data_IF_822315208159
#
_entry.id   IF_822315208159
#
_cell.length_a   1.000
_cell.length_b   1.000
_cell.length_c   1.000
_cell.angle_alpha   90.00
_cell.angle_beta   90.00
_cell.angle_gamma   90.00
#
_symmetry.space_group_name_H-M   'P 1'
#
loop_
_entity.id
_entity.type
_entity.pdbx_description
1 polymer ?
#
# COMPACT_ATOMS: atom_id res chain seq x y z
N UNK A 1 5.33 -74.65 9.41
CA UNK A 1 6.00 -73.16 8.21
C UNK A 1 5.25 -72.02 8.59
N UNK A 2 5.32 -71.02 9.08
CA UNK A 2 4.54 -70.05 9.65
C UNK A 2 4.85 -69.12 8.39
N UNK A 3 3.93 -68.35 7.33
CA UNK A 3 4.95 -67.27 6.52
C UNK A 3 4.54 -65.99 6.91
N UNK A 4 5.71 -65.53 7.18
CA UNK A 4 5.47 -64.00 8.07
C UNK A 4 5.55 -63.05 6.91
N UNK A 5 3.88 -62.73 6.17
CA UNK A 5 4.03 -61.18 5.75
C UNK A 5 4.48 -59.92 6.07
N UNK A 6 5.39 -60.07 5.43
CA UNK A 6 5.90 -58.43 5.67
C UNK A 6 5.30 -57.30 4.50
N UNK A 7 4.49 -56.41 5.61
CA UNK A 7 3.53 -55.48 4.86
C UNK A 7 4.43 -53.86 5.20
N UNK A 8 5.19 -53.84 4.24
CA UNK A 8 5.66 -52.21 3.75
C UNK A 8 5.03 -51.04 4.07
N UNK A 9 4.83 -50.67 5.04
CA UNK A 9 4.13 -49.68 4.74
C UNK A 9 5.27 -48.10 3.95
N UNK A 10 4.35 -48.21 2.81
CA UNK A 10 4.87 -46.87 2.14
C UNK A 10 4.31 -45.54 2.54
N UNK A 11 5.17 -45.09 3.54
CA UNK A 11 4.46 -43.71 3.87
C UNK A 11 5.25 -42.49 2.70
N UNK A 12 3.89 -42.00 2.41
CA UNK A 12 4.44 -41.04 1.12
C UNK A 12 5.27 -39.86 2.23
N UNK A 13 6.59 -39.99 1.75
CA UNK A 13 7.31 -38.46 2.29
C UNK A 13 6.69 -37.31 1.33
N UNK A 14 5.57 -36.61 2.11
CA UNK A 14 5.22 -35.01 1.61
C UNK A 14 6.39 -34.25 1.82
N UNK A 15 7.10 -34.36 1.17
CA UNK A 15 8.46 -33.39 1.04
C UNK A 15 7.94 -32.18 1.34
N UNK A 16 8.07 -31.57 2.70
CA UNK A 16 8.18 -30.26 2.82
C UNK A 16 8.48 -29.30 1.84
N UNK A 17 8.24 -28.52 0.59
CA UNK A 17 8.64 -27.73 -0.39
C UNK A 17 9.49 -26.39 0.77
N UNK A 18 10.29 -26.56 0.91
CA UNK A 18 11.21 -25.70 1.63
C UNK A 18 11.13 -24.23 0.94
N UNK A 19 10.43 -23.70 1.58
CA UNK A 19 10.25 -22.16 1.57
C UNK A 19 11.57 -21.70 0.98
N UNK A 20 11.68 -21.48 -0.26
CA UNK A 20 12.85 -21.09 -1.15
C UNK A 20 12.82 -19.50 -0.67
N UNK A 21 14.63 -19.66 -0.17
CA UNK A 21 14.68 -18.06 0.40
C UNK A 21 14.44 -17.09 -0.82
N UNK A 22 13.88 -15.61 0.09
CA UNK A 22 13.96 -14.74 -0.78
C UNK A 22 14.74 -13.82 -0.96
N UNK A 23 15.65 -13.74 -2.21
CA UNK A 23 17.07 -13.18 -2.14
C UNK A 23 16.65 -12.00 -2.62
N UNK A 24 17.15 -10.92 -2.01
CA UNK A 24 16.92 -9.46 -2.58
C UNK A 24 18.06 -8.58 -2.63
N UNK A 25 18.45 -8.50 -3.77
CA UNK A 25 19.62 -7.31 -4.40
C UNK A 25 19.45 -6.36 -3.97
N UNK A 26 18.59 -5.77 -3.66
CA UNK A 26 18.01 -4.18 -3.41
C UNK A 26 17.11 -4.05 -2.99
N UNK A 27 16.81 -2.91 -1.81
CA UNK A 27 15.35 -2.71 -0.90
C UNK A 27 16.39 -1.17 -0.42
N UNK A 28 14.88 -0.56 0.25
CA UNK A 28 14.92 0.60 0.30
C UNK A 28 13.71 1.48 0.36
N UNK A 29 13.11 2.82 0.63
CA UNK A 29 12.67 3.60 0.58
C UNK A 29 13.16 5.12 0.29
N UNK A 30 11.97 5.45 -0.63
CA UNK A 30 12.33 7.45 -1.10
C UNK A 30 10.59 7.65 -1.03
N UNK A 31 10.81 9.24 -1.00
CA UNK A 31 9.24 9.55 -1.71
C UNK A 31 9.39 10.54 -2.97
N UNK A 32 8.33 10.68 -3.77
CA UNK A 32 7.97 11.31 -4.90
C UNK A 32 6.69 11.94 -5.02
N UNK A 33 6.78 12.78 -6.27
CA UNK A 33 5.37 14.11 -6.20
C UNK A 33 6.00 14.95 -4.41
N UNK A 34 4.37 15.51 -4.90
CA UNK A 34 4.48 16.18 -3.64
C UNK A 34 4.78 17.70 -4.33
N UNK A 35 4.79 18.66 -2.92
CA UNK A 35 5.38 20.49 -3.21
C UNK A 35 6.00 20.65 -2.19
N UNK A 36 6.70 21.60 -2.67
CA UNK A 36 7.72 22.94 -2.09
C UNK A 36 6.57 24.18 -1.55
N UNK A 37 6.28 24.19 -0.09
CA UNK A 37 5.55 25.29 0.33
C UNK A 37 6.32 26.45 1.05
N UNK A 38 5.74 27.71 0.20
CA UNK A 38 6.88 28.88 1.31
C UNK A 38 5.83 29.22 2.14
N UNK A 39 6.31 29.90 3.22
CA UNK A 39 5.80 30.55 3.95
C UNK A 39 6.47 31.74 4.52
N UNK A 40 5.92 33.29 3.78
CA UNK A 40 6.84 34.58 4.13
C UNK A 40 6.64 34.92 5.24
N UNK A 41 7.58 35.74 5.73
CA UNK A 41 7.62 36.11 7.89
C UNK A 41 9.16 35.80 7.92
N UNK A 42 9.51 36.61 8.90
CA UNK A 42 10.21 36.34 9.92
C UNK A 42 10.66 34.85 10.97
N UNK A 43 11.11 34.06 10.68
CA UNK A 43 11.27 33.08 11.44
C UNK A 43 12.61 33.15 12.52
N UNK A 44 11.74 32.95 14.11
CA UNK A 44 12.92 32.99 15.09
C UNK A 44 13.31 31.73 15.69
N UNK A 45 13.81 31.20 15.60
CA UNK A 45 14.38 29.75 16.36
C UNK A 45 14.84 30.01 17.42
N UNK A 46 15.07 30.68 17.83
CA UNK A 46 15.60 31.24 19.42
C UNK A 46 14.79 31.04 20.32
N UNK A 47 13.50 31.46 20.27
CA UNK A 47 12.59 30.46 21.19
C UNK A 47 12.87 28.92 21.42
N UNK A 48 13.14 27.94 20.83
CA UNK A 48 13.43 26.47 20.45
C UNK A 48 14.91 26.49 21.44
N UNK A 49 16.22 26.62 20.47
CA UNK A 49 17.41 26.67 20.83
C UNK A 49 17.87 27.85 20.72
N UNK A 50 18.66 28.53 21.93
CA UNK A 50 18.74 29.49 22.24
C UNK A 50 20.34 30.31 21.45
N UNK A 51 21.18 29.75 20.83
CA UNK A 51 22.33 29.71 19.57
C UNK A 51 21.53 29.85 18.50
N UNK A 52 20.22 29.81 17.81
CA UNK A 52 19.92 29.81 16.41
C UNK A 52 19.21 31.45 16.59
N UNK A 53 19.29 31.44 14.73
CA UNK A 53 19.77 33.25 14.84
C UNK A 53 17.66 33.21 14.34
N UNK A 54 17.33 34.41 14.21
CA UNK A 54 16.44 35.22 12.87
C UNK A 54 16.73 35.13 11.53
N UNK A 55 15.44 34.70 11.27
CA UNK A 55 15.80 34.60 9.20
C UNK A 55 14.64 35.37 9.12
N UNK A 56 14.93 36.23 8.33
CA UNK A 56 13.43 37.20 7.44
C UNK A 56 13.21 36.43 5.94
N UNK A 57 13.93 35.58 5.80
CA UNK A 57 13.52 34.70 4.46
C UNK A 57 12.34 33.84 4.34
N UNK A 58 11.62 34.33 5.40
CA UNK A 58 10.68 33.28 5.57
C UNK A 58 10.95 31.42 5.72
N UNK A 59 10.13 30.93 5.83
CA UNK A 59 10.05 29.32 5.63
C UNK A 59 9.72 28.32 4.71
N UNK A 60 10.33 27.36 4.67
CA UNK A 60 9.25 26.04 3.49
C UNK A 60 8.95 25.08 4.15
N UNK A 61 8.69 24.18 3.58
CA UNK A 61 7.74 22.90 4.10
C UNK A 61 7.48 22.07 2.79
N UNK A 62 8.05 21.21 2.62
CA UNK A 62 7.83 19.21 1.57
C UNK A 62 6.66 19.11 2.34
N UNK A 63 5.29 19.00 1.13
CA UNK A 63 4.06 18.21 1.71
C UNK A 63 3.69 17.01 0.59
N UNK A 64 2.68 16.84 1.05
CA UNK A 64 1.81 16.15 -0.13
C UNK A 64 2.37 14.79 -1.16
N UNK A 65 3.52 14.60 -0.74
CA UNK A 65 4.53 13.18 -1.28
C UNK A 65 4.23 11.84 -0.96
N UNK A 66 4.06 11.06 -1.46
CA UNK A 66 4.30 9.97 -1.80
C UNK A 66 5.05 9.49 -0.88
N UNK A 67 5.19 8.14 -0.12
CA UNK A 67 6.38 7.43 0.18
C UNK A 67 6.34 6.04 -0.35
N UNK A 68 7.50 5.44 -0.67
CA UNK A 68 6.97 4.44 -1.90
C UNK A 68 8.59 3.43 -0.61
N UNK A 69 8.38 1.86 -0.33
CA UNK A 69 9.27 1.35 0.19
C UNK A 69 9.14 0.02 -1.08
N UNK A 70 10.83 -0.24 -1.09
CA UNK A 70 10.60 -1.20 -2.89
C UNK A 70 11.96 -2.03 -2.28
N UNK A 71 11.27 -3.31 -2.75
CA UNK A 71 12.46 -4.07 -2.74
C UNK A 71 12.77 -4.93 -3.75
N UNK A 72 13.40 -5.39 -4.72
CA UNK A 72 14.21 -5.99 -6.00
C UNK A 72 14.97 -7.13 -5.53
N UNK A 73 14.09 -8.27 -6.65
CA UNK A 73 15.11 -9.62 -6.42
C UNK A 73 15.76 -10.10 -7.33
N UNK A 74 16.66 -10.83 -6.57
CA UNK A 74 18.32 -11.22 -7.26
C UNK A 74 17.98 -11.37 -8.89
N UNK A 75 16.70 -11.61 -9.41
CA UNK A 75 16.86 -12.30 -10.41
C UNK A 75 15.20 -11.40 -11.01
N UNK A 76 15.05 -10.34 -11.12
CA UNK A 76 14.29 -9.38 -11.57
C UNK A 76 13.51 -9.91 -12.42
N UNK A 77 12.37 -9.58 -12.86
CA UNK A 77 11.58 -9.36 -14.20
C UNK A 77 11.56 -8.29 -14.51
N UNK A 78 11.67 -8.08 -16.28
CA UNK A 78 11.46 -6.62 -16.88
C UNK A 78 10.36 -5.51 -15.94
N UNK A 79 9.53 -6.26 -16.47
CA UNK A 79 8.99 -5.04 -15.55
C UNK A 79 8.05 -5.18 -13.89
N UNK A 80 8.44 -4.23 -13.09
CA UNK A 80 7.98 -3.75 -11.59
C UNK A 80 6.43 -3.87 -11.04
N UNK A 81 5.83 -4.35 -10.04
CA UNK A 81 4.62 -3.84 -9.30
C UNK A 81 5.34 -2.59 -8.64
N UNK A 82 3.64 -2.10 -8.88
CA UNK A 82 3.58 -0.71 -8.33
C UNK A 82 2.14 -1.01 -7.35
N UNK A 83 2.10 -1.05 -5.89
CA UNK A 83 1.27 -1.41 -5.67
C UNK A 83 0.59 -0.17 -4.97
N UNK A 84 -0.73 0.21 -5.23
CA UNK A 84 -1.77 1.23 -4.79
C UNK A 84 -3.05 1.08 -3.81
N UNK A 85 -3.12 1.46 -2.54
CA UNK A 85 -3.71 1.35 -1.30
C UNK A 85 -4.97 1.37 -1.66
N UNK A 86 -6.23 0.93 -0.92
CA UNK A 86 -7.51 1.65 -0.96
C UNK A 86 -7.65 2.55 0.53
N UNK A 87 -8.66 3.00 0.58
CA UNK A 87 -9.21 3.74 1.91
C UNK A 87 -9.00 3.05 2.80
N UNK A 88 -8.64 3.63 4.08
CA UNK A 88 -8.54 3.42 5.60
C UNK A 88 -7.37 2.68 5.80
N UNK A 89 -6.49 2.26 4.52
CA UNK A 89 -5.29 1.79 4.72
C UNK A 89 -4.02 2.11 4.44
N UNK A 90 -2.98 1.32 4.33
CA UNK A 90 -1.53 2.29 3.45
C UNK A 90 -1.13 0.56 2.81
N UNK A 91 -0.01 1.27 2.38
CA UNK A 91 0.68 0.16 1.73
C UNK A 91 1.14 -1.40 2.28
N UNK A 92 1.38 -1.24 3.75
CA UNK A 92 0.93 -2.44 4.35
C UNK A 92 0.16 -3.80 4.02
N UNK A 93 -0.99 -3.18 3.48
CA UNK A 93 -1.99 -4.10 3.01
C UNK A 93 -1.35 -5.22 2.17
N UNK A 94 -0.38 -4.69 1.49
CA UNK A 94 0.25 -5.57 0.55
C UNK A 94 1.54 -6.04 0.59
N UNK A 95 1.68 -5.74 1.70
CA UNK A 95 2.98 -6.71 2.30
C UNK A 95 3.17 -7.72 3.12
N UNK A 96 1.83 -7.99 3.59
CA UNK A 96 1.47 -8.98 4.78
C UNK A 96 -0.07 -9.29 5.40
N UNK A 97 -0.59 -9.89 5.56
CA UNK A 97 -1.73 -10.29 6.10
C UNK A 97 -1.80 -10.15 7.85
N UNK A 98 -2.80 -9.39 8.32
CA UNK A 98 -3.07 -9.40 9.75
C UNK A 98 -2.82 -10.60 10.52
N UNK A 99 -2.68 -11.81 10.00
CA UNK A 99 -2.13 -12.73 10.90
C UNK A 99 -1.07 -13.94 10.27
N UNK A 100 -0.21 -12.34 9.40
CA UNK A 100 1.22 -12.69 9.13
C UNK A 100 1.42 -13.50 8.20
N UNK A 101 1.02 -14.21 7.45
CA UNK A 101 0.72 -14.94 6.02
C UNK A 101 1.37 -13.67 5.26
N UNK A 102 2.40 -14.38 4.08
CA UNK A 102 2.62 -13.18 3.04
C UNK A 102 1.71 -12.40 1.96
N UNK A 103 1.41 -11.48 2.06
CA UNK A 103 1.03 -10.30 0.94
C UNK A 103 1.21 -10.55 0.06
N UNK A 104 0.93 -9.95 -0.71
CA UNK A 104 0.70 -10.26 -2.77
C UNK A 104 1.94 -9.44 -3.10
N UNK A 105 2.23 -8.36 -2.45
CA UNK A 105 4.27 -7.92 -2.79
C UNK A 105 4.83 -8.85 -2.26
N UNK A 106 4.82 -9.56 -1.43
CA UNK A 106 6.15 -11.05 -1.23
C UNK A 106 5.99 -11.94 -1.94
N UNK A 107 4.86 -12.52 -2.00
CA UNK A 107 4.29 -13.87 -2.79
C UNK A 107 4.71 -13.21 -4.24
N UNK A 108 4.41 -11.74 -4.83
CA UNK A 108 5.19 -11.49 -6.34
C UNK A 108 6.68 -11.59 -6.59
N UNK A 109 7.54 -10.84 -5.26
CA UNK A 109 8.95 -10.91 -5.33
C UNK A 109 9.28 -12.39 -5.17
N UNK A 110 8.46 -13.24 -4.45
CA UNK A 110 8.73 -14.62 -4.81
C UNK A 110 9.17 -15.41 -5.98
N UNK A 111 8.26 -14.50 -6.68
CA UNK A 111 7.83 -14.78 -8.13
C UNK A 111 8.96 -13.95 -9.05
N UNK A 112 9.41 -13.27 -8.57
CA UNK A 112 10.74 -12.23 -9.66
C UNK A 112 10.45 -10.62 -10.08
N UNK A 113 9.04 -10.30 -9.23
CA UNK A 113 8.80 -9.24 -9.62
C UNK A 113 9.19 -8.43 -8.54
N UNK A 114 10.21 -6.90 -8.98
CA UNK A 114 10.03 -6.27 -8.12
C UNK A 114 9.29 -5.22 -7.83
N UNK A 115 8.85 -5.04 -6.14
CA UNK A 115 7.70 -4.52 -5.44
C UNK A 115 8.03 -3.43 -5.22
N UNK A 116 7.24 -2.27 -5.52
CA UNK A 116 7.11 -0.70 -4.86
C UNK A 116 5.65 -0.69 -4.26
N UNK A 117 5.73 -0.59 -2.97
CA UNK A 117 4.88 -0.28 -2.36
C UNK A 117 4.60 1.23 -2.01
N UNK A 118 3.56 1.73 -2.56
CA UNK A 118 3.03 3.08 -2.22
C UNK A 118 2.15 3.29 -0.56
N UNK A 119 2.53 4.51 -0.14
CA UNK A 119 1.64 5.04 0.78
C UNK A 119 1.69 6.51 0.09
N UNK A 120 -0.06 6.21 -0.28
CA UNK A 120 -0.24 7.74 -1.11
C UNK A 120 -0.33 9.11 -0.35
N UNK A 121 -0.32 10.14 -0.57
CA UNK A 121 -0.30 11.96 0.29
C UNK A 121 -1.44 11.46 1.20
N UNK A 122 -1.06 12.30 2.68
CA UNK A 122 -1.51 11.99 3.69
C UNK A 122 -1.88 10.91 4.13
N UNK A 123 -1.30 9.63 3.68
CA UNK A 123 -1.61 8.16 4.06
C UNK A 123 -0.28 7.59 4.98
N UNK A 124 -0.46 6.83 5.86
CA UNK A 124 0.56 5.54 6.48
C UNK A 124 1.61 6.78 6.44
N UNK A 125 2.95 6.39 6.12
CA UNK A 125 4.44 7.20 5.99
C UNK A 125 4.02 8.36 5.36
N UNK A 126 3.46 8.76 4.82
CA UNK A 126 2.98 10.08 3.75
C UNK A 126 2.53 11.32 4.30
N UNK A 127 2.60 11.30 5.79
CA UNK A 127 1.42 11.90 6.53
C UNK A 127 1.87 13.25 6.38
N UNK A 128 2.67 14.34 5.50
CA UNK A 128 2.95 15.48 5.68
C UNK A 128 2.34 16.18 4.72
N UNK A 129 1.19 16.53 4.89
CA UNK A 129 0.60 17.71 3.94
C UNK A 129 -0.02 18.95 3.67
N UNK A 130 -0.34 19.83 3.08
CA UNK A 130 -0.76 21.26 2.84
C UNK A 130 -2.09 21.14 3.03
N UNK A 131 -3.01 20.42 2.94
CA UNK A 131 -4.30 20.59 3.11
C UNK A 131 -4.96 21.06 4.40
N UNK A 132 -5.78 21.46 5.16
CA UNK A 132 -6.22 22.16 6.14
C UNK A 132 -7.05 21.21 6.72
N UNK A 133 -6.49 20.02 7.62
CA UNK A 133 -6.98 18.76 8.24
C UNK A 133 -7.29 18.82 9.40
N UNK A 134 -8.40 17.97 10.15
CA UNK A 134 -8.04 17.36 11.62
C UNK A 134 -8.41 15.93 11.61
N UNK A 135 -7.44 15.59 12.43
CA UNK A 135 -7.52 14.21 13.04
C UNK A 135 -8.45 13.88 14.04
N UNK A 136 -9.41 13.31 14.19
CA UNK A 136 -10.31 13.27 15.29
C UNK A 136 -10.44 11.69 15.41
N UNK A 137 -10.16 11.42 16.88
CA UNK A 137 -10.33 10.19 17.34
C UNK A 137 -11.84 9.79 17.29
N UNK A 138 -12.01 8.59 16.60
CA UNK A 138 -13.02 7.89 15.92
C UNK A 138 -13.20 6.56 16.46
N UNK A 139 -14.44 6.05 17.20
CA UNK A 139 -14.63 4.98 17.59
C UNK A 139 -15.52 4.41 16.05
N UNK A 140 -14.77 3.64 14.88
CA UNK A 140 -15.18 3.39 13.91
C UNK A 140 -14.94 2.30 13.28
N UNK A 141 -14.43 1.21 14.24
CA UNK A 141 -14.01 -0.23 13.84
C UNK A 141 -15.00 -1.44 13.42
N UNK A 142 -16.10 -1.22 14.64
CA UNK A 142 -17.38 -1.80 14.23
C UNK A 142 -18.44 -1.25 12.71
N UNK A 143 -17.91 -0.18 12.49
CA UNK A 143 -18.44 0.39 11.17
C UNK A 143 -17.00 -0.55 9.97
N UNK A 144 -15.95 -0.65 10.08
CA UNK A 144 -15.15 -0.91 9.20
C UNK A 144 -15.43 -2.70 9.20
N UNK A 145 -15.81 -3.10 10.51
CA UNK A 145 -15.72 -4.77 10.27
C UNK A 145 -16.88 -4.83 8.95
N UNK A 146 -18.13 -4.57 9.14
CA UNK A 146 -19.07 -4.83 8.96
C UNK A 146 -19.12 -3.77 7.17
N UNK A 147 -19.00 -3.25 7.28
CA UNK A 147 -18.43 -2.52 5.34
C UNK A 147 -17.34 -3.11 4.74
N UNK A 148 -16.35 -3.50 4.96
CA UNK A 148 -15.41 -4.90 4.67
C UNK A 148 -15.64 -6.41 4.21
N UNK A 149 -17.04 -6.31 5.21
CA UNK A 149 -17.87 -7.78 4.85
C UNK A 149 -16.83 -8.91 5.60
N UNK A 150 -16.52 -8.47 6.58
CA UNK A 150 -16.02 -9.38 7.64
C UNK A 150 -17.08 -10.06 8.85
N UNK A 151 -18.07 -9.82 8.66
CA UNK A 151 -19.25 -9.84 9.42
C UNK A 151 -20.46 -8.57 9.46
N UNK A 152 -21.46 -9.15 10.59
CA UNK A 152 -21.70 -8.06 11.37
C UNK A 152 -21.48 -8.38 12.66
N UNK A 153 -21.19 -6.50 13.35
CA UNK A 153 -20.83 -7.03 14.08
C UNK A 153 -21.14 -7.30 15.45
N UNK A 154 -20.94 -8.33 16.42
CA UNK A 154 -19.51 -9.03 16.24
C UNK A 154 -19.40 -10.40 15.90
N UNK A 155 -20.23 -10.76 14.66
CA UNK A 155 -20.56 -12.22 14.57
C UNK A 155 -19.70 -12.01 13.04
N UNK A 156 -19.33 -12.70 12.89
CA UNK A 156 -18.39 -13.33 11.68
C UNK A 156 -19.29 -13.60 10.52
N UNK A 157 -19.48 -13.21 8.93
CA UNK A 157 -20.13 -13.67 8.19
C UNK A 157 -19.40 -15.48 7.75
N UNK A 158 -20.05 -16.43 7.71
CA UNK A 158 -19.97 -17.68 7.14
C UNK A 158 -19.04 -17.94 6.07
N UNK A 159 -18.39 -18.05 6.50
CA UNK A 159 -16.95 -19.00 5.14
C UNK A 159 -16.66 -17.38 4.80
N UNK A 160 -16.48 -16.35 5.73
CA UNK A 160 -15.10 -15.35 5.44
C UNK A 160 -13.57 -16.15 5.68
N UNK A 161 -12.90 -15.78 5.06
CA UNK A 161 -11.56 -16.06 4.64
C UNK A 161 -10.84 -14.83 5.98
N UNK A 162 -11.39 -14.39 6.56
CA UNK A 162 -10.81 -13.17 7.66
C UNK A 162 -10.69 -14.30 8.84
N UNK A 163 -9.29 -14.69 9.39
CA UNK A 163 -9.30 -15.23 11.01
C UNK A 163 -9.72 -14.38 11.85
N UNK A 164 -10.65 -15.62 13.00
CA UNK A 164 -11.79 -14.97 13.32
C UNK A 164 -10.92 -14.94 15.31
N UNK A 165 -9.84 -14.86 14.95
CA UNK A 165 -8.76 -15.13 15.90
C UNK A 165 -8.95 -13.11 16.62
N UNK A 166 -9.36 -12.59 17.91
CA UNK A 166 -9.57 -11.27 18.30
C UNK A 166 -8.00 -10.56 17.83
N UNK A 167 -6.89 -11.47 18.01
CA UNK A 167 -5.13 -10.47 18.31
C UNK A 167 -5.04 -10.36 16.74
N UNK A 168 -5.61 -10.91 15.84
CA UNK A 168 -6.02 -10.87 14.35
C UNK A 168 -6.61 -9.34 13.87
N UNK A 169 -7.78 -9.85 14.32
CA UNK A 169 -8.48 -8.53 14.19
C UNK A 169 -7.80 -7.36 14.50
N UNK A 170 -7.77 -7.06 15.99
CA UNK A 170 -7.13 -5.99 16.45
C UNK A 170 -5.79 -5.30 15.90
N UNK A 171 -4.80 -6.63 15.21
CA UNK A 171 -3.51 -5.98 14.63
C UNK A 171 -4.39 -5.46 12.76
N UNK A 172 -5.85 -5.94 12.51
CA UNK A 172 -5.92 -5.29 11.14
C UNK A 172 -6.66 -3.55 11.45
N UNK A 173 -7.44 -3.37 12.87
CA UNK A 173 -7.76 -2.44 13.14
C UNK A 173 -6.36 -1.17 13.01
N UNK A 174 -5.23 -1.52 13.99
CA UNK A 174 -3.99 -0.82 14.05
C UNK A 174 -3.43 -0.69 12.98
N UNK A 175 -3.91 -1.07 11.81
CA UNK A 175 -3.21 -1.10 10.31
C UNK A 175 -3.77 0.09 9.26
N UNK A 176 -5.21 0.51 10.03
CA UNK A 176 -5.65 1.46 9.80
C UNK A 176 -4.93 3.06 9.85
N UNK A 177 -5.21 3.82 8.85
CA UNK A 177 -4.91 5.14 8.50
C UNK A 177 -5.52 6.41 8.35
N UNK A 178 -5.66 7.29 9.17
CA UNK A 178 -6.45 8.26 8.50
C UNK A 178 -6.01 9.14 7.48
N UNK A 179 -7.05 9.73 7.03
CA UNK A 179 -7.03 10.53 5.37
C UNK A 179 -6.51 11.69 6.11
N UNK A 180 -5.45 12.33 5.68
CA UNK A 180 -5.17 13.92 5.70
C UNK A 180 -5.20 14.54 4.98
N UNK A 181 -5.59 14.01 3.41
CA UNK A 181 -4.93 14.47 2.03
C UNK A 181 -6.35 15.01 1.70
N UNK A 182 -5.89 15.76 0.40
CA UNK A 182 -7.69 16.29 -0.47
C UNK A 182 -7.55 15.78 -1.75
N UNK A 183 -6.71 14.15 -1.58
CA UNK A 183 -6.90 13.31 -2.79
C UNK A 183 -6.25 14.21 -4.23
N UNK A 184 -5.88 15.45 -4.29
CA UNK A 184 -5.72 15.86 -5.22
C UNK A 184 -3.99 15.92 -6.15
N UNK A 185 -3.30 15.01 -5.25
CA UNK A 185 -1.80 14.72 -5.52
C UNK A 185 -1.32 12.89 -5.64
N UNK A 186 -2.82 12.15 -5.64
CA UNK A 186 -2.53 10.94 -5.36
C UNK A 186 -2.31 10.85 -6.99
N UNK A 187 -2.61 11.12 -8.12
CA UNK A 187 -2.09 11.02 -9.53
C UNK A 187 -0.96 11.61 -9.94
N UNK A 188 -0.91 12.83 -9.41
CA UNK A 188 0.55 13.04 -9.69
C UNK A 188 1.59 12.13 -8.94
N UNK A 189 1.29 12.18 -7.77
CA UNK A 189 2.45 10.93 -6.53
C UNK A 189 2.89 9.69 -7.68
N UNK A 190 1.77 8.99 -8.16
CA UNK A 190 1.56 7.87 -8.95
C UNK A 190 2.47 7.71 -10.13
N UNK A 191 2.08 9.23 -11.31
CA UNK A 191 2.96 9.71 -12.01
C UNK A 191 4.61 9.42 -11.78
N UNK A 192 4.86 10.53 -10.37
CA UNK A 192 6.39 10.70 -10.52
C UNK A 192 7.01 9.45 -10.20
N UNK A 193 5.82 8.25 -9.38
CA UNK A 193 7.19 7.24 -8.96
C UNK A 193 7.42 6.61 -10.59
N UNK A 194 5.93 6.43 -11.15
CA UNK A 194 6.14 5.78 -12.75
C UNK A 194 7.18 6.51 -13.86
N UNK A 195 7.41 7.76 -13.98
CA UNK A 195 8.96 8.33 -14.30
C UNK A 195 9.82 7.75 -13.86
N UNK A 196 9.93 7.74 -12.45
CA UNK A 196 11.19 7.56 -11.97
C UNK A 196 11.80 6.30 -12.16
N UNK A 197 11.10 5.12 -12.05
CA UNK A 197 11.13 3.91 -12.22
C UNK A 197 11.40 3.06 -13.83
N UNK A 198 10.56 3.67 -14.47
CA UNK A 198 10.13 3.46 -16.05
C UNK A 198 8.90 2.41 -16.31
N UNK A 199 8.76 1.97 -17.31
CA UNK A 199 7.52 0.55 -17.81
C UNK A 199 7.50 -0.06 -16.22
N UNK A 200 6.14 -0.54 -15.64
CA UNK A 200 5.70 -0.81 -14.82
C UNK A 200 4.22 -1.32 -14.92
N UNK A 201 3.84 -2.05 -13.82
CA UNK A 201 2.51 -2.60 -13.47
C UNK A 201 1.84 -2.06 -12.29
N UNK A 202 0.51 -1.24 -12.55
CA UNK A 202 -0.28 -1.07 -11.53
C UNK A 202 -0.92 -2.11 -10.68
N UNK A 203 -1.06 -2.35 -9.52
CA UNK A 203 -2.11 -2.83 -8.70
C UNK A 203 -2.40 -1.93 -7.57
N UNK A 204 -4.00 -2.23 -7.98
CA UNK A 204 -4.38 -0.83 -7.24
C UNK A 204 -5.86 -2.10 -6.91
N UNK A 205 -6.34 -1.36 -5.68
CA UNK A 205 -7.64 -1.50 -4.48
C UNK A 205 -8.15 0.07 -4.43
N UNK A 206 -9.57 -0.42 -4.51
CA UNK A 206 -10.43 -0.08 -4.07
C UNK A 206 -10.41 1.68 -4.35
N UNK A 207 -10.24 2.83 -3.78
CA UNK A 207 -10.27 3.93 -3.76
C UNK A 207 -9.16 4.63 -4.23
N UNK A 208 -7.79 3.27 -4.52
CA UNK A 208 -6.86 3.74 -5.16
C UNK A 208 -6.70 3.03 -6.69
N UNK A 209 -7.59 2.70 -6.87
CA UNK A 209 -8.33 2.28 -8.35
C UNK A 209 -8.58 3.65 -9.23
N UNK A 210 -9.38 4.57 -9.13
CA UNK A 210 -9.51 5.83 -10.11
C UNK A 210 -8.29 6.29 -10.38
N UNK A 211 -7.30 6.94 -9.12
CA UNK A 211 -6.13 7.30 -9.77
C UNK A 211 -4.77 6.37 -10.11
N UNK A 212 -4.96 5.31 -10.41
CA UNK A 212 -4.56 4.21 -10.55
C UNK A 212 -5.02 4.13 -12.69
N UNK A 213 -6.44 4.12 -13.08
CA UNK A 213 -6.57 4.37 -13.54
C UNK A 213 -6.16 5.59 -14.51
N UNK A 214 -6.46 6.78 -14.18
CA UNK A 214 -5.64 8.27 -14.32
C UNK A 214 -4.42 8.16 -14.55
N UNK A 215 -3.68 7.76 -13.75
CA UNK A 215 -1.70 7.40 -13.71
C UNK A 215 -1.81 6.62 -15.24
N UNK A 216 -2.81 5.47 -15.63
CA UNK A 216 -2.39 5.08 -16.97
C UNK A 216 -2.71 5.34 -18.02
N UNK A 217 -3.36 6.63 -17.58
CA UNK A 217 -4.10 7.25 -19.51
C UNK A 217 -3.29 8.33 -19.22
N UNK A 218 -2.78 8.85 -18.47
CA UNK A 218 -1.55 10.05 -18.32
C UNK A 218 -0.14 9.82 -18.60
N UNK A 219 0.21 8.33 -18.70
CA UNK A 219 1.37 7.76 -18.34
C UNK A 219 2.23 6.71 -19.26
N UNK A 220 2.46 6.90 -20.62
CA UNK A 220 3.04 5.76 -21.56
C UNK A 220 3.56 4.71 -20.36
N UNK A 221 4.10 4.77 -19.58
CA UNK A 221 5.30 4.15 -18.72
C UNK A 221 4.23 2.67 -17.98
N UNK A 222 3.16 3.22 -17.76
CA UNK A 222 2.01 2.12 -17.02
C UNK A 222 2.02 1.22 -18.23
N UNK A 223 2.44 0.48 -18.23
CA UNK A 223 1.59 -1.17 -19.34
C UNK A 223 0.42 -2.09 -19.32
N UNK A 224 0.44 -1.99 -17.74
CA UNK A 224 -1.16 -2.46 -17.64
C UNK A 224 -0.80 -1.95 -15.85
N UNK A 225 -2.57 -2.41 -16.04
CA UNK A 225 -3.27 -2.29 -14.41
C UNK A 225 -3.85 -3.34 -14.12
N UNK A 226 -4.01 -4.17 -13.20
CA UNK A 226 -4.42 -5.03 -12.09
C UNK A 226 -5.05 -4.47 -11.17
N UNK A 227 -6.41 -4.41 -11.10
CA UNK A 227 -7.22 -3.13 -10.19
C UNK A 227 -8.26 -4.33 -9.48
N UNK A 228 -8.02 -4.33 -8.33
CA UNK A 228 -8.96 -5.22 -6.82
C UNK A 228 -10.11 -4.03 -7.11
N UNK A 229 -11.34 -4.61 -7.28
CA UNK A 229 -12.44 -3.60 -6.70
C UNK A 229 -12.50 -2.29 -6.67
N UNK A 230 -11.76 -1.94 -7.30
CA UNK A 230 -11.64 -0.48 -7.69
C UNK A 230 -12.88 0.75 -7.30
N UNK A 231 -12.66 1.30 -7.18
CA UNK A 231 -13.59 2.24 -6.16
C UNK A 231 -14.32 3.32 -7.52
N UNK A 232 -13.66 3.34 -8.67
CA UNK A 232 -14.37 3.69 -9.64
C UNK A 232 -13.72 3.42 -11.19
N UNK A 233 -13.71 3.84 -12.02
CA UNK A 233 -13.77 3.49 -13.41
C UNK A 233 -13.69 4.68 -14.29
N UNK A 234 -13.20 4.45 -15.27
CA UNK A 234 -12.78 5.43 -16.39
C UNK A 234 -13.57 5.05 -17.75
N UNK A 235 -14.40 6.29 -18.36
CA UNK A 235 -14.72 5.10 -19.79
C UNK A 235 -14.56 7.02 -20.68
N UNK A 236 -14.54 6.20 -22.15
CA UNK A 236 -14.72 7.07 -23.17
C UNK A 236 -15.37 8.17 -22.73
N UNK A 237 -15.44 9.29 -23.09
CA UNK A 237 -16.20 10.32 -23.76
C UNK A 237 -17.86 9.96 -24.32
N UNK A 238 -18.53 9.93 -23.67
CA UNK A 238 -20.24 9.08 -23.87
C UNK A 238 -20.41 7.50 -23.96
N UNK A 239 -19.51 6.88 -23.57
CA UNK A 239 -19.90 5.54 -23.22
C UNK A 239 -19.80 4.98 -21.85
N UNK A 240 -20.02 6.18 -21.09
CA UNK A 240 -20.63 5.56 -19.53
C UNK A 240 -22.03 4.31 -19.73
N UNK A 241 -21.72 3.16 -19.26
CA UNK A 241 -23.23 2.60 -18.73
C UNK A 241 -24.13 3.23 -18.06
N UNK A 242 -25.44 2.98 -18.49
CA UNK A 242 -26.40 3.53 -17.80
C UNK A 242 -26.52 2.91 -16.37
N UNK A 243 -26.79 3.61 -14.84
CA UNK A 243 -26.58 2.82 -14.01
C UNK A 243 -27.77 2.12 -14.41
#
# INVERSE_FOLDING_TARGET
MKKILLLALLIPVFGMADAQDLVIAKQGHFSVGGQTIQRPGTYDNSKFVGWATQVETGQSYRADHAFVDFQVPAHAKKLPLVYVHGYGGSGVCWQMTPDGRDGFATLMLRRGYSSYVMDLPGRGRAGRTSATTTVKPLADEMFWFDIWRIGIWPEYNKGVQFPSDSAYLSQFFREMTPDISDHKQDVPAINALTEKIGDNILVTHSAGGFPGWMAAIQNPNVKAVVSYEPGGYVFPEGEVPDP
#
